data_IF_398301224358
#
_entry.id   IF_398301224358
#
_cell.length_a   1.000
_cell.length_b   1.000
_cell.length_c   1.000
_cell.angle_alpha   90.00
_cell.angle_beta   90.00
_cell.angle_gamma   90.00
#
_symmetry.space_group_name_H-M   'P 1'
#
loop_
_entity.id
_entity.type
_entity.pdbx_description
1 polymer ?
#
# COMPACT_ATOMS: atom_id res chain seq x y z
N UNK A 1 1.71 20.09 -20.72
CA UNK A 1 0.25 19.67 -20.45
C UNK A 1 0.40 17.87 -19.99
N UNK A 2 -0.10 17.65 -18.83
CA UNK A 2 -0.14 16.40 -18.24
C UNK A 2 -0.38 15.22 -18.85
N UNK A 3 -0.22 14.04 -19.03
CA UNK A 3 -0.32 12.97 -20.35
C UNK A 3 -2.13 13.10 -20.10
N UNK A 4 -2.95 13.28 -19.04
CA UNK A 4 -4.76 13.22 -18.92
C UNK A 4 -4.99 14.22 -18.95
N UNK A 5 -4.26 15.41 -19.34
CA UNK A 5 -5.11 17.09 -19.18
C UNK A 5 -5.85 17.19 -18.04
N UNK A 6 -5.76 16.11 -16.87
CA UNK A 6 -5.59 16.93 -15.75
C UNK A 6 -5.06 17.96 -15.31
N UNK A 7 -5.61 19.51 -14.14
CA UNK A 7 -5.82 19.91 -12.82
C UNK A 7 -4.54 19.83 -12.16
N UNK A 8 -3.99 20.22 -11.42
CA UNK A 8 -3.48 19.68 -10.02
C UNK A 8 -5.02 19.97 -9.02
N UNK A 9 -5.50 21.06 -9.02
CA UNK A 9 -7.02 20.72 -7.78
C UNK A 9 -7.55 19.72 -8.31
N UNK A 10 -7.45 18.94 -9.44
CA UNK A 10 -8.88 17.52 -9.40
C UNK A 10 -8.11 16.47 -9.03
N UNK A 11 -6.83 16.28 -8.56
CA UNK A 11 -6.20 14.97 -8.05
C UNK A 11 -5.25 15.19 -6.29
N UNK A 12 -5.38 14.04 -6.09
CA UNK A 12 -4.49 14.16 -4.32
C UNK A 12 -4.01 12.95 -4.63
N UNK A 13 -2.50 12.57 -4.19
CA UNK A 13 -1.79 11.77 -3.49
C UNK A 13 -2.04 11.61 -2.35
N UNK A 14 -2.73 10.30 -2.00
CA UNK A 14 -2.79 9.82 -0.07
C UNK A 14 -1.91 8.68 0.12
N UNK A 15 -0.64 8.73 1.02
CA UNK A 15 0.66 8.06 0.98
C UNK A 15 -0.02 7.73 2.48
N UNK A 16 0.43 6.40 2.90
CA UNK A 16 0.01 6.01 4.16
C UNK A 16 0.99 4.68 4.13
N UNK A 17 1.87 4.31 3.68
CA UNK A 17 2.72 2.98 3.74
C UNK A 17 3.60 2.74 4.96
N UNK A 18 3.57 3.17 6.51
CA UNK A 18 4.53 2.63 7.00
C UNK A 18 5.58 4.40 7.22
N UNK A 19 4.61 5.18 7.19
CA UNK A 19 5.15 6.56 7.44
C UNK A 19 5.41 7.46 8.71
N UNK A 20 6.54 8.31 8.64
CA UNK A 20 6.90 9.02 10.22
C UNK A 20 6.60 10.77 9.13
N UNK A 21 6.85 11.07 9.90
CA UNK A 21 6.83 13.09 10.13
C UNK A 21 7.97 12.91 8.98
N UNK A 22 9.03 13.14 8.85
CA UNK A 22 10.45 12.88 8.05
C UNK A 22 10.09 12.46 6.67
N UNK A 23 9.60 11.41 6.58
CA UNK A 23 9.23 10.96 5.13
C UNK A 23 7.85 11.79 4.46
N UNK A 24 7.21 11.93 5.49
CA UNK A 24 6.15 12.83 4.71
C UNK A 24 6.54 14.18 4.61
N UNK A 25 7.43 14.72 5.14
CA UNK A 25 8.14 15.64 4.98
C UNK A 25 9.00 15.95 3.66
N UNK A 26 9.67 14.57 3.34
CA UNK A 26 10.51 14.37 2.18
C UNK A 26 9.30 14.07 1.23
N UNK A 27 8.74 13.65 1.02
CA UNK A 27 7.53 13.44 0.10
C UNK A 27 7.15 14.43 -0.60
N UNK A 28 6.81 15.31 0.45
CA UNK A 28 5.84 16.91 0.43
C UNK A 28 6.66 17.39 -0.19
N UNK A 29 8.55 17.84 -0.30
CA UNK A 29 9.09 18.74 -0.30
C UNK A 29 9.20 17.85 -2.23
N UNK A 30 9.40 17.01 -2.40
CA UNK A 30 9.48 16.04 -3.94
C UNK A 30 7.97 16.14 -4.54
N UNK A 31 6.96 16.17 -4.43
CA UNK A 31 5.77 16.19 -4.78
C UNK A 31 4.76 17.79 -4.88
N UNK A 32 4.65 18.46 -3.66
CA UNK A 32 4.42 19.24 -3.46
C UNK A 32 3.73 20.31 -4.39
N UNK A 33 4.73 20.87 -5.84
CA UNK A 33 4.98 21.52 -6.66
C UNK A 33 3.88 20.73 -8.16
N UNK A 34 3.40 19.78 -7.52
CA UNK A 34 2.93 18.63 -8.54
C UNK A 34 1.34 17.73 -8.73
N UNK A 35 0.90 18.14 -7.63
CA UNK A 35 0.23 16.98 -7.42
C UNK A 35 -0.25 17.95 -5.69
N UNK A 36 -1.63 18.06 -5.60
CA UNK A 36 -2.40 17.75 -3.80
C UNK A 36 -1.71 16.61 -3.06
N UNK A 37 -1.41 16.66 -1.81
CA UNK A 37 -0.68 15.70 -1.05
C UNK A 37 -1.47 15.42 0.45
N UNK A 38 -1.58 14.17 1.01
CA UNK A 38 -2.47 13.87 1.77
C UNK A 38 -1.52 12.16 2.59
N UNK A 39 -1.15 12.79 4.11
CA UNK A 39 -0.58 11.98 4.72
C UNK A 39 -1.46 11.28 5.65
N UNK A 40 -1.25 10.17 5.96
CA UNK A 40 -2.14 9.00 6.54
C UNK A 40 -0.63 8.39 7.46
N UNK A 41 -0.59 9.12 9.06
CA UNK A 41 0.58 8.75 9.75
C UNK A 41 0.03 7.52 11.11
N UNK A 42 0.12 6.07 10.63
CA UNK A 42 -0.75 5.82 12.12
C UNK A 42 -0.35 5.30 13.24
N UNK A 43 0.70 4.33 13.12
CA UNK A 43 1.57 3.58 14.63
C UNK A 43 2.46 4.73 14.90
N UNK A 44 3.39 5.32 14.28
CA UNK A 44 3.99 6.46 14.58
C UNK A 44 3.76 7.26 15.29
N UNK A 45 2.45 7.78 15.09
CA UNK A 45 1.92 9.23 15.36
C UNK A 45 1.24 8.66 16.93
N UNK A 46 -0.04 7.39 16.91
CA UNK A 46 -0.70 7.24 17.67
C UNK A 46 -0.10 5.97 18.83
N UNK A 47 1.22 5.79 18.60
CA UNK A 47 1.71 4.82 19.64
C UNK A 47 3.35 4.94 19.48
N UNK A 48 4.35 6.12 19.38
CA UNK A 48 5.42 6.49 19.75
C UNK A 48 5.62 6.57 21.03
N UNK A 49 5.85 5.51 21.79
CA UNK A 49 6.02 5.61 23.32
C UNK A 49 7.13 5.04 23.66
N UNK A 50 8.13 6.07 24.32
CA UNK A 50 9.59 5.38 24.56
C UNK A 50 9.61 3.52 25.55
N UNK A 51 10.36 2.89 25.01
CA UNK A 51 10.72 1.07 25.58
C UNK A 51 9.26 0.43 25.04
N UNK A 52 7.94 1.39 24.54
CA UNK A 52 6.85 0.33 23.95
C UNK A 52 7.14 0.01 23.01
N UNK A 53 6.78 -1.43 22.54
CA UNK A 53 6.95 -2.19 21.64
C UNK A 53 5.56 -2.10 20.65
N UNK A 54 5.10 -1.38 19.47
CA UNK A 54 3.80 -1.66 18.75
C UNK A 54 3.90 -2.74 18.09
N UNK A 55 2.03 -3.59 18.56
CA UNK A 55 2.25 -4.55 18.15
C UNK A 55 1.51 -4.24 16.31
N UNK A 56 1.98 -5.28 15.97
CA UNK A 56 1.91 -5.54 14.31
C UNK A 56 0.77 -6.76 13.71
N UNK A 57 -0.77 -5.89 14.02
CA UNK A 57 -1.82 -7.25 14.00
C UNK A 57 -2.06 -6.47 12.71
N UNK A 58 -2.97 -7.47 11.83
CA UNK A 58 -3.58 -7.29 10.67
C UNK A 58 -4.70 -7.92 10.78
N UNK A 59 -6.00 -7.59 10.38
CA UNK A 59 -7.50 -8.44 9.70
C UNK A 59 -7.33 -8.42 8.49
N UNK A 60 -7.50 -9.62 7.86
CA UNK A 60 -7.54 -9.43 6.63
C UNK A 60 -9.09 -10.65 6.07
N UNK A 61 -10.07 -10.12 4.92
CA UNK A 61 -10.36 -11.28 4.55
C UNK A 61 -10.20 -12.11 3.49
N UNK A 62 -10.19 -13.73 4.00
CA UNK A 62 -9.60 -14.68 3.27
C UNK A 62 -10.56 -15.14 2.84
N UNK A 63 -11.95 -15.38 2.45
CA UNK A 63 -13.22 -15.83 1.85
C UNK A 63 -14.26 -15.32 1.53
N UNK A 64 -14.70 -14.75 0.58
CA UNK A 64 -16.05 -14.38 0.30
C UNK A 64 -16.96 -15.22 -0.31
N UNK A 65 -18.40 -15.47 0.20
CA UNK A 65 -19.17 -16.36 -0.72
C UNK A 65 -18.84 -18.13 -1.23
N UNK A 66 -18.05 -18.79 0.46
CA UNK A 66 -17.60 -20.20 -0.25
C UNK A 66 -16.13 -19.99 -0.93
N UNK A 67 -15.92 -18.53 -1.55
CA UNK A 67 -14.68 -18.70 -2.46
C UNK A 67 -13.44 -17.63 -1.80
N UNK A 68 -12.23 -18.04 -2.23
CA UNK A 68 -11.06 -17.53 -1.81
C UNK A 68 -10.80 -16.37 -2.35
N UNK A 69 -10.66 -15.42 -1.16
CA UNK A 69 -10.07 -14.08 -2.16
C UNK A 69 -8.40 -13.56 -1.88
N UNK A 70 -7.79 -12.66 -2.38
CA UNK A 70 -6.37 -12.21 -2.39
C UNK A 70 -6.56 -10.94 -2.20
N UNK A 71 -5.44 -10.47 -1.67
CA UNK A 71 -4.85 -9.36 -1.84
C UNK A 71 -3.25 -9.32 -2.41
N UNK A 72 -2.97 -8.52 -3.51
CA UNK A 72 -1.66 -8.98 -3.98
C UNK A 72 -1.19 -7.38 -4.08
N UNK A 73 -0.27 -7.22 -3.66
CA UNK A 73 0.75 -5.64 -3.21
C UNK A 73 2.08 -6.40 -4.20
N UNK A 74 2.57 -4.55 -4.32
CA UNK A 74 3.55 -4.10 -4.72
C UNK A 74 4.79 -4.88 -3.99
N UNK A 75 4.32 -4.84 -2.77
CA UNK A 75 5.43 -5.00 -1.75
C UNK A 75 5.16 -6.86 -1.67
N UNK A 76 6.64 -7.41 -1.59
CA UNK A 76 6.68 -9.02 -1.87
C UNK A 76 6.40 -9.04 -0.31
N UNK A 77 5.85 -10.25 -0.38
CA UNK A 77 5.65 -11.02 1.13
C UNK A 77 4.20 -10.47 1.95
N UNK A 78 3.34 -9.46 1.54
CA UNK A 78 1.83 -9.31 1.93
C UNK A 78 0.64 -9.92 1.69
N UNK A 79 1.12 -10.85 0.99
CA UNK A 79 -0.35 -11.68 0.29
C UNK A 79 -0.64 -12.87 0.98
N UNK A 80 -1.65 -12.55 1.38
CA UNK A 80 -1.74 -13.39 2.48
C UNK A 80 -3.44 -14.36 1.86
N UNK A 81 -3.17 -15.62 1.42
CA UNK A 81 -3.55 -16.70 0.68
C UNK A 81 -3.80 -17.67 0.45
N UNK A 82 -4.55 -18.92 1.58
CA UNK A 82 -3.91 -19.76 1.29
C UNK A 82 -3.73 -20.75 -0.15
N UNK A 83 -5.07 -20.31 -1.01
CA UNK A 83 -4.71 -21.03 -2.02
C UNK A 83 -4.26 -20.33 -2.88
N UNK A 84 -2.66 -21.33 -3.31
CA UNK A 84 -1.98 -20.66 -4.33
C UNK A 84 -2.25 -20.69 -5.68
N UNK A 85 -2.80 -21.45 -5.79
CA UNK A 85 -3.47 -21.63 -7.22
C UNK A 85 -4.38 -20.72 -7.33
N UNK A 86 -5.33 -20.11 -6.60
CA UNK A 86 -6.08 -19.06 -6.70
C UNK A 86 -5.04 -17.90 -7.09
N UNK A 87 -4.27 -17.57 -6.18
CA UNK A 87 -3.40 -16.87 -6.70
C UNK A 87 -2.81 -17.05 -8.08
N UNK A 88 -2.05 -17.77 -8.41
CA UNK A 88 -1.86 -18.04 -9.46
C UNK A 88 -2.86 -17.40 -10.85
N UNK A 89 -3.61 -17.93 -10.83
CA UNK A 89 -4.63 -17.86 -11.74
C UNK A 89 -5.31 -16.09 -11.87
N UNK A 90 -5.27 -15.78 -10.39
CA UNK A 90 -5.22 -14.13 -10.23
C UNK A 90 -4.31 -12.93 -10.79
N UNK A 91 -3.09 -13.38 -10.91
CA UNK A 91 -1.99 -13.05 -11.31
C UNK A 91 -1.70 -12.93 -13.06
N UNK A 92 -2.34 -14.21 -13.78
CA UNK A 92 -2.48 -14.86 -15.07
C UNK A 92 -3.44 -13.53 -15.50
N UNK A 93 -4.83 -13.50 -14.43
CA UNK A 93 -5.84 -12.98 -15.12
C UNK A 93 -5.91 -11.06 -15.15
N UNK A 94 -4.61 -10.74 -14.13
CA UNK A 94 -4.42 -8.99 -14.43
C UNK A 94 -3.14 -8.79 -15.05
N UNK A 95 -2.35 -10.20 -16.16
CA UNK A 95 -1.40 -10.19 -16.74
C UNK A 95 0.11 -9.55 -15.60
N UNK A 96 0.06 -10.02 -14.02
CA UNK A 96 0.70 -9.64 -13.81
C UNK A 96 2.52 -10.03 -13.79
N UNK A 97 3.33 -9.44 -13.65
CA UNK A 97 5.15 -10.00 -13.60
C UNK A 97 4.87 -10.74 -12.10
N UNK A 98 6.06 -12.09 -12.68
CA UNK A 98 6.05 -12.79 -12.09
C UNK A 98 7.00 -12.07 -10.79
N UNK A 99 6.72 -12.30 -9.44
CA UNK A 99 7.33 -11.53 -8.57
C UNK A 99 8.56 -12.60 -8.09
N UNK A 100 10.28 -11.53 -8.61
CA UNK A 100 11.11 -12.87 -8.27
C UNK A 100 11.24 -12.72 -6.83
N UNK A 101 11.37 -14.32 -6.29
CA UNK A 101 11.55 -14.40 -4.40
C UNK A 101 12.86 -13.53 -4.03
N UNK A 102 12.85 -12.63 -2.72
CA UNK A 102 13.45 -11.83 -2.66
C UNK A 102 14.29 -13.03 -2.11
N UNK A 103 15.59 -13.19 -2.62
CA UNK A 103 17.21 -13.89 -1.87
C UNK A 103 17.08 -13.89 -0.71
#
# INVERSE_FOLDING_TARGET
PRPAGLLRSESCIRARANLDLQKAAVLYRHFASRVQLSFGIGTRLTCDIPQVKPLNIVIKLVECNGKPVAKLSDSPGKTICHDKAFVRALRKAFDLPQIRKAS
#
